data_IF_536533783535
#
_entry.id   IF_536533783535
#
_cell.length_a   1.000
_cell.length_b   1.000
_cell.length_c   1.000
_cell.angle_alpha   90.00
_cell.angle_beta   90.00
_cell.angle_gamma   90.00
#
_symmetry.space_group_name_H-M   'P 1'
#
loop_
_entity.id
_entity.type
_entity.pdbx_description
1 polymer ?
#
# COMPACT_ATOMS: atom_id res chain seq x y z
N UNK A 1 -1.95 14.58 23.34
CA UNK A 1 -1.53 16.05 22.79
C UNK A 1 -1.93 16.30 21.42
N UNK A 2 -2.32 17.69 21.06
CA UNK A 2 -2.88 17.60 19.81
C UNK A 2 -1.92 17.41 18.46
N UNK A 3 -1.89 16.86 17.47
CA UNK A 3 -1.08 17.15 16.45
C UNK A 3 -1.05 17.95 15.52
N UNK A 4 -1.18 19.35 15.87
CA UNK A 4 -0.40 20.73 15.50
C UNK A 4 -1.82 20.99 14.10
N UNK A 5 -1.63 21.74 13.35
CA UNK A 5 -2.47 22.25 12.15
C UNK A 5 -2.91 20.83 11.33
N UNK A 6 -2.10 20.03 11.24
CA UNK A 6 -2.34 18.94 10.24
C UNK A 6 -3.45 17.97 10.95
N UNK A 7 -3.58 17.30 12.40
CA UNK A 7 -4.55 17.78 13.26
C UNK A 7 -5.72 18.05 13.04
N UNK A 8 -5.25 19.40 12.86
CA UNK A 8 -7.01 20.08 12.73
C UNK A 8 -7.57 19.97 11.62
N UNK A 9 -6.46 19.60 10.41
CA UNK A 9 -7.20 19.75 9.12
C UNK A 9 -7.73 18.12 9.16
N UNK A 10 -7.05 17.26 9.31
CA UNK A 10 -7.87 16.09 9.32
C UNK A 10 -8.87 15.96 10.24
N UNK A 11 -9.07 16.47 11.48
CA UNK A 11 -10.64 16.44 12.18
C UNK A 11 -11.50 17.04 11.38
N UNK A 12 -11.18 18.69 10.68
CA UNK A 12 -11.83 19.29 9.83
C UNK A 12 -12.93 18.16 8.87
N UNK A 13 -11.86 17.42 8.25
CA UNK A 13 -12.12 16.32 7.52
C UNK A 13 -13.09 14.77 7.69
N UNK A 14 -13.37 15.11 8.93
CA UNK A 14 -14.06 14.19 9.86
C UNK A 14 -12.90 12.58 10.06
N UNK A 15 -12.18 13.11 9.79
CA UNK A 15 -10.72 12.13 10.81
C UNK A 15 -11.02 11.38 12.26
N UNK A 16 -10.94 10.52 12.11
CA UNK A 16 -11.41 9.47 13.36
C UNK A 16 -9.84 9.06 14.21
N UNK A 17 -10.11 9.43 15.56
CA UNK A 17 -8.40 9.79 16.09
C UNK A 17 -8.35 8.19 16.77
N UNK A 18 -7.41 7.25 16.85
CA UNK A 18 -7.51 5.92 17.51
C UNK A 18 -5.71 5.72 18.30
N UNK A 19 -6.05 4.78 18.87
CA UNK A 19 -4.49 4.48 19.75
C UNK A 19 -4.63 3.52 19.55
N UNK A 20 -3.39 2.80 18.77
CA UNK A 20 -3.11 1.17 18.72
C UNK A 20 -2.03 0.82 19.97
N UNK A 21 -1.74 -0.18 20.10
CA UNK A 21 -1.47 -0.79 21.56
C UNK A 21 -0.32 -2.10 20.33
N UNK A 22 1.07 -2.30 20.43
CA UNK A 22 1.77 -2.70 20.17
C UNK A 22 1.20 -4.42 20.73
N UNK A 23 1.37 -5.71 19.93
CA UNK A 23 1.51 -6.44 20.94
C UNK A 23 2.22 -7.18 20.23
N UNK A 24 3.24 -7.08 19.51
CA UNK A 24 4.94 -7.61 18.99
C UNK A 24 4.58 -7.27 17.82
N UNK A 25 5.94 -7.77 17.02
CA UNK A 25 6.94 -7.62 16.14
C UNK A 25 7.32 -8.83 15.34
N UNK A 26 7.72 -8.64 13.93
CA UNK A 26 8.35 -10.09 13.40
C UNK A 26 9.20 -8.85 12.39
N UNK A 27 10.36 -9.11 12.32
CA UNK A 27 11.82 -9.43 11.14
C UNK A 27 11.08 -10.15 10.00
N UNK A 28 10.71 -9.15 9.00
CA UNK A 28 10.09 -10.22 7.77
C UNK A 28 11.45 -10.62 6.87
N UNK A 29 12.35 -9.32 7.05
CA UNK A 29 13.59 -9.43 5.84
C UNK A 29 14.46 -8.69 6.63
N UNK A 30 15.40 -8.47 6.35
CA UNK A 30 16.56 -7.62 6.87
C UNK A 30 16.06 -5.37 6.71
N UNK A 31 14.87 -5.80 5.44
CA UNK A 31 14.34 -4.63 4.87
C UNK A 31 13.18 -3.93 5.15
N UNK A 32 12.69 -5.19 5.79
CA UNK A 32 11.21 -5.29 6.26
C UNK A 32 10.92 -5.98 7.20
N UNK A 33 9.76 -5.35 7.96
CA UNK A 33 9.33 -5.58 9.27
C UNK A 33 7.92 -5.41 9.56
N UNK A 34 7.39 -6.69 10.37
CA UNK A 34 5.97 -6.33 10.47
C UNK A 34 5.51 -5.74 12.49
N UNK A 35 4.66 -4.96 12.56
CA UNK A 35 3.92 -4.45 14.10
C UNK A 35 3.13 -5.09 13.95
N UNK A 36 2.39 -5.58 15.05
CA UNK A 36 0.72 -6.85 15.36
C UNK A 36 0.62 -5.53 16.72
N UNK A 37 -0.56 -5.23 16.14
CA UNK A 37 -1.62 -3.95 16.83
C UNK A 37 -2.72 -4.81 17.43
N UNK A 38 -3.31 -3.96 18.67
CA UNK A 38 -4.76 -3.82 19.07
C UNK A 38 -4.93 -2.47 18.36
N UNK A 39 -6.02 -2.26 17.56
CA UNK A 39 -6.72 -1.06 16.80
C UNK A 39 -7.57 -0.23 18.01
N UNK A 40 -7.50 -0.35 18.93
CA UNK A 40 -8.39 0.27 19.89
C UNK A 40 -9.55 0.83 19.73
N UNK A 41 -10.48 -0.42 18.84
CA UNK A 41 -11.83 -0.34 18.37
C UNK A 41 -12.11 0.49 17.34
N UNK A 42 -10.92 0.46 16.17
CA UNK A 42 -11.05 1.15 15.23
C UNK A 42 -11.80 0.32 14.08
N UNK A 43 -11.94 -0.60 13.80
CA UNK A 43 -12.48 -1.93 12.84
C UNK A 43 -13.91 -2.05 12.74
N UNK A 44 -14.30 -1.51 14.25
CA UNK A 44 -15.83 -1.57 15.01
C UNK A 44 -16.53 -0.34 14.68
N UNK A 45 -15.87 0.63 15.25
CA UNK A 45 -16.25 1.96 14.51
C UNK A 45 -16.16 1.93 12.91
N UNK A 46 -15.45 1.49 12.24
CA UNK A 46 -15.48 1.38 10.83
C UNK A 46 -16.30 0.35 10.28
N UNK A 47 -17.33 -0.22 10.68
CA UNK A 47 -18.02 -1.64 10.05
C UNK A 47 -16.89 -2.63 8.98
N UNK A 48 -15.91 -2.38 9.97
CA UNK A 48 -14.86 -3.21 8.87
C UNK A 48 -13.62 -2.75 8.45
N UNK A 49 -13.05 -3.66 7.49
CA UNK A 49 -11.84 -3.29 6.59
C UNK A 49 -12.42 -3.48 4.95
N UNK A 50 -11.78 -2.88 4.46
CA UNK A 50 -11.80 -2.98 2.48
C UNK A 50 -10.13 -3.38 2.67
N UNK A 51 -10.41 -3.60 0.89
CA UNK A 51 -9.06 -3.51 0.14
C UNK A 51 -8.21 -2.86 0.27
N UNK A 52 -6.72 -2.69 0.31
CA UNK A 52 -6.07 -1.72 0.28
C UNK A 52 -6.05 -0.21 1.52
N UNK A 53 -7.38 -0.33 2.57
CA UNK A 53 -7.50 0.26 3.12
C UNK A 53 -6.07 0.45 3.89
N UNK A 54 -5.54 1.83 4.40
CA UNK A 54 -4.35 2.69 5.07
C UNK A 54 -4.79 3.67 6.15
N UNK A 55 -4.22 3.86 7.32
CA UNK A 55 -4.54 4.62 8.35
C UNK A 55 -2.88 5.47 8.67
N UNK A 56 -3.59 6.57 8.98
CA UNK A 56 -2.39 7.84 9.31
C UNK A 56 -1.97 7.24 10.60
N UNK A 57 -0.55 6.84 10.93
CA UNK A 57 0.10 6.90 11.84
C UNK A 57 1.03 8.01 11.99
N UNK A 58 0.94 8.50 13.76
CA UNK A 58 1.98 9.66 13.92
C UNK A 58 3.33 9.16 14.52
N UNK A 59 4.02 9.80 13.94
CA UNK A 59 5.44 9.74 14.46
C UNK A 59 5.68 10.46 15.05
N UNK A 60 6.65 10.40 16.23
CA UNK A 60 7.89 11.96 16.43
C UNK A 60 9.26 11.91 15.46
N UNK A 61 9.14 12.72 15.05
CA UNK A 61 10.40 13.39 14.51
C UNK A 61 10.89 14.76 14.84
N UNK A 62 12.19 14.72 16.03
CA UNK A 62 12.49 16.21 16.09
C UNK A 62 11.38 16.74 17.09
N UNK A 63 10.64 16.22 17.88
CA UNK A 63 9.57 16.56 19.12
C UNK A 63 8.74 17.32 18.45
N UNK A 64 8.58 16.80 16.83
CA UNK A 64 7.30 17.21 16.49
C UNK A 64 6.23 16.05 15.56
N UNK A 65 4.98 16.36 15.55
CA UNK A 65 3.95 15.08 14.98
C UNK A 65 4.80 15.07 13.39
N UNK A 66 4.31 13.79 12.95
CA UNK A 66 5.02 13.35 11.97
C UNK A 66 3.87 12.33 11.00
N UNK A 67 3.14 12.26 10.41
CA UNK A 67 2.62 11.41 9.78
C UNK A 67 2.79 10.48 8.72
N UNK A 68 2.86 9.38 8.98
CA UNK A 68 2.78 8.45 7.83
C UNK A 68 1.35 7.52 7.36
N UNK A 69 1.43 7.43 5.89
CA UNK A 69 0.23 6.28 5.58
C UNK A 69 0.82 4.83 5.72
N UNK A 70 0.10 3.78 6.42
CA UNK A 70 0.75 2.28 6.79
C UNK A 70 -0.94 1.66 5.75
N UNK A 71 -0.59 0.65 5.38
CA UNK A 71 -1.96 -0.36 4.71
C UNK A 71 -2.07 -1.62 6.35
N UNK A 72 -3.11 -1.62 6.21
CA UNK A 72 -3.88 -2.85 7.51
C UNK A 72 -3.21 -3.93 6.68
N UNK A 73 -2.83 -4.95 7.58
CA UNK A 73 -2.47 -6.21 6.92
C UNK A 73 -3.58 -7.28 8.19
N UNK A 74 -3.86 -8.33 7.70
CA UNK A 74 -4.89 -9.04 8.37
C UNK A 74 -6.22 -8.36 9.59
N UNK A 75 -6.57 -7.77 8.82
CA UNK A 75 -7.67 -7.16 9.93
C UNK A 75 -8.65 -7.70 10.03
N UNK A 76 -8.26 -8.19 11.39
CA UNK A 76 -10.02 -8.86 12.43
C UNK A 76 -10.86 -8.00 13.48
N UNK A 77 -11.93 -7.51 12.84
CA UNK A 77 -12.98 -6.69 13.11
C UNK A 77 -13.27 -7.78 14.52
N UNK A 78 -13.60 -8.77 15.04
CA UNK A 78 -13.61 -9.35 15.88
C UNK A 78 -12.41 -9.59 17.47
N UNK A 79 -11.38 -9.71 16.94
CA UNK A 79 -10.08 -9.64 17.59
C UNK A 79 -9.69 -7.66 18.07
N UNK A 80 -10.65 -6.85 16.81
CA UNK A 80 -9.63 -5.52 17.38
C UNK A 80 -8.20 -5.83 16.95
N UNK A 81 -7.96 -6.61 15.60
CA UNK A 81 -6.20 -6.61 15.70
C UNK A 81 -6.11 -6.40 14.14
N UNK A 82 -4.61 -5.82 13.77
CA UNK A 82 -4.46 -6.04 12.19
C UNK A 82 -2.78 -5.92 12.66
N UNK A 83 -1.92 -5.60 11.35
CA UNK A 83 -0.56 -5.68 11.16
C UNK A 83 -0.21 -4.77 10.52
N UNK A 84 0.92 -4.11 10.76
CA UNK A 84 1.23 -2.69 9.69
C UNK A 84 3.30 -3.11 9.02
N UNK A 85 3.23 -3.51 7.88
CA UNK A 85 4.05 -3.66 7.32
C UNK A 85 5.44 -2.46 6.92
N UNK A 86 6.64 -2.43 7.32
CA UNK A 86 7.22 -1.25 7.19
C UNK A 86 8.45 -1.67 6.32
N UNK A 87 8.70 -1.45 5.01
CA UNK A 87 9.73 -1.20 4.11
C UNK A 87 10.51 0.06 4.86
N UNK A 88 12.10 -1.44 5.11
CA UNK A 88 13.16 0.02 6.35
C UNK A 88 13.43 0.85 5.36
N UNK A 89 13.53 1.77 5.94
CA UNK A 89 15.01 3.12 5.41
C UNK A 89 15.07 4.14 6.50
N UNK A 90 16.13 5.41 5.58
CA UNK A 90 16.15 6.29 6.87
C UNK A 90 14.75 7.41 7.57
N UNK A 91 14.55 7.15 8.53
CA UNK A 91 13.33 8.42 8.83
C UNK A 91 12.53 7.51 9.84
N UNK A 92 11.65 8.67 10.45
CA UNK A 92 10.90 8.41 11.84
C UNK A 92 10.69 6.99 12.24
N UNK A 93 9.23 6.87 11.16
CA UNK A 93 8.80 6.07 11.08
C UNK A 93 9.33 4.14 11.07
N UNK A 94 10.42 4.18 10.42
CA UNK A 94 11.56 3.06 10.34
C UNK A 94 12.51 2.53 12.08
N UNK A 95 12.53 3.96 12.40
CA UNK A 95 13.09 4.15 13.71
C UNK A 95 12.26 3.68 14.77
N UNK A 96 10.59 4.22 14.93
CA UNK A 96 9.75 3.47 15.51
C UNK A 96 9.43 2.13 15.48
N UNK A 97 9.19 1.42 14.31
CA UNK A 97 9.32 0.14 13.66
C UNK A 97 10.59 -0.24 13.97
N UNK A 98 11.58 -0.28 14.08
CA UNK A 98 12.70 -1.18 14.53
C UNK A 98 12.64 -1.72 15.98
N UNK A 99 12.36 -0.24 16.76
CA UNK A 99 12.32 0.24 18.11
C UNK A 99 10.86 -1.05 19.09
N UNK A 100 9.78 -0.45 18.09
CA UNK A 100 8.39 -1.06 18.64
C UNK A 100 8.56 -2.73 19.24
N UNK A 101 7.99 -2.56 20.84
CA UNK A 101 7.83 -3.68 21.35
C UNK A 101 6.42 -3.46 22.20
N UNK A 102 5.85 -4.88 22.26
CA UNK A 102 4.94 -4.81 23.33
C UNK A 102 4.10 -3.82 24.19
N UNK A 103 3.25 -3.64 24.08
CA UNK A 103 2.96 -2.57 25.42
C UNK A 103 3.19 -0.93 25.03
N UNK A 104 4.00 -0.83 23.85
CA UNK A 104 4.58 0.44 23.39
C UNK A 104 2.66 0.63 22.38
N UNK A 105 2.62 2.49 22.66
CA UNK A 105 0.85 2.88 21.79
C UNK A 105 1.80 4.00 20.72
N UNK A 106 1.01 3.79 19.75
CA UNK A 106 1.06 4.70 18.52
C UNK A 106 -0.23 5.44 18.26
N UNK A 107 -0.17 6.83 18.34
CA UNK A 107 -1.85 7.82 17.74
C UNK A 107 -1.92 7.40 16.64
N UNK A 108 -3.29 7.15 15.91
CA UNK A 108 -3.52 6.87 14.61
C UNK A 108 -4.84 7.70 14.01
N UNK A 109 -4.64 8.45 12.76
CA UNK A 109 -6.16 9.05 12.44
C UNK A 109 -6.21 8.12 10.95
N UNK A 110 -7.53 7.70 10.92
CA UNK A 110 -8.64 7.32 9.54
C UNK A 110 -9.14 8.36 8.93
N UNK A 111 -8.48 8.59 7.77
CA UNK A 111 -9.10 9.27 6.87
C UNK A 111 -8.87 8.98 5.51
N UNK A 112 -9.79 8.88 4.67
CA UNK A 112 -9.72 8.87 3.39
C UNK A 112 -9.53 7.58 2.35
N UNK A 113 -9.61 6.75 3.14
CA UNK A 113 -9.16 5.58 2.60
C UNK A 113 -10.55 4.03 1.63
N UNK A 114 -11.29 4.94 1.40
CA UNK A 114 -11.97 4.30 0.60
C UNK A 114 -11.63 3.41 -0.84
N UNK A 115 -11.81 2.45 -1.12
CA UNK A 115 -11.58 1.74 -2.08
C UNK A 115 -12.94 0.68 -2.39
N UNK A 116 -13.03 0.99 -3.92
CA UNK A 116 -13.71 0.26 -4.10
C UNK A 116 -13.59 -0.47 -5.56
N UNK A 117 -13.18 -1.98 -6.14
CA UNK A 117 -13.53 -2.44 -7.31
C UNK A 117 -14.34 -2.36 -8.41
N UNK A 118 -13.69 -1.77 -9.62
CA UNK A 118 -14.93 -1.53 -10.65
C UNK A 118 -15.89 -2.11 -11.09
N UNK A 119 -16.96 -1.91 -11.28
CA UNK A 119 -18.13 -2.37 -11.72
C UNK A 119 -18.24 -2.34 -13.23
N UNK A 120 -18.73 -3.34 -13.84
CA UNK A 120 -18.30 -4.90 -13.86
C UNK A 120 -16.81 -5.28 -13.18
N UNK A 121 -17.08 -5.97 -12.49
CA UNK A 121 -15.57 -6.80 -12.09
C UNK A 121 -14.58 -7.18 -13.37
N UNK A 122 -13.17 -7.00 -12.75
CA UNK A 122 -12.65 -6.80 -14.06
C UNK A 122 -11.90 -8.00 -14.46
N UNK A 123 -12.10 -8.31 -15.07
CA UNK A 123 -11.59 -9.31 -16.38
C UNK A 123 -10.21 -9.77 -15.99
N UNK A 124 -8.86 -8.42 -15.95
CA UNK A 124 -7.61 -9.17 -15.82
C UNK A 124 -7.39 -7.76 -14.75
N UNK A 125 -6.08 -8.15 -14.10
CA UNK A 125 -5.52 -7.01 -13.27
C UNK A 125 -3.79 -6.76 -13.67
N UNK A 126 -3.68 -5.62 -13.54
CA UNK A 126 -2.33 -5.03 -13.97
C UNK A 126 -1.94 -4.34 -12.58
N UNK A 127 -0.55 -4.31 -11.95
CA UNK A 127 -0.63 -3.88 -10.65
C UNK A 127 0.90 -3.64 -10.87
N UNK A 128 0.72 -2.58 -10.32
CA UNK A 128 2.54 -2.07 -10.52
C UNK A 128 2.36 -1.02 -9.07
N UNK A 129 3.37 -1.86 -8.22
CA UNK A 129 4.20 -1.51 -7.36
C UNK A 129 5.60 -1.53 -6.39
N UNK A 130 5.68 -1.20 -5.21
CA UNK A 130 7.00 -1.78 -5.06
C UNK A 130 7.16 -2.12 -3.57
N UNK A 131 8.40 -2.30 -2.62
CA UNK A 131 8.01 -2.90 -1.37
C UNK A 131 7.18 -2.03 0.11
N UNK A 132 6.68 -0.60 -0.40
CA UNK A 132 5.85 0.19 0.17
C UNK A 132 3.79 -0.45 0.11
N UNK A 133 3.92 -0.72 -0.92
CA UNK A 133 2.44 -1.23 -1.40
C UNK A 133 2.37 -2.32 -1.44
N UNK A 134 3.23 -3.24 -1.15
CA UNK A 134 2.89 -5.10 -0.67
C UNK A 134 1.67 -5.67 -0.27
N UNK A 135 1.89 -4.40 1.11
CA UNK A 135 0.39 -5.13 1.93
C UNK A 135 -0.63 -4.28 1.22
N UNK A 136 -1.06 -3.47 0.13
CA UNK A 136 -1.83 -3.24 -0.54
C UNK A 136 -1.89 -4.29 -1.59
N UNK A 137 -1.29 -4.54 -2.46
CA UNK A 137 -1.39 -5.46 -3.40
C UNK A 137 -1.70 -6.57 -2.80
N UNK A 138 -1.12 -7.54 -1.43
CA UNK A 138 -1.68 -8.55 -1.11
C UNK A 138 -3.09 -8.34 -0.91
N UNK A 139 -3.54 -7.40 0.28
CA UNK A 139 -4.60 -7.55 0.03
C UNK A 139 -5.77 -6.84 -0.59
N UNK A 140 -5.05 -6.65 -1.75
CA UNK A 140 -6.06 -6.16 -3.76
C UNK A 140 -6.35 -8.24 -4.06
N UNK A 141 -5.21 -8.81 -4.17
CA UNK A 141 -5.17 -10.02 -4.60
C UNK A 141 -5.86 -11.51 -3.54
N UNK A 142 -5.65 -10.67 -2.38
CA UNK A 142 -7.25 -11.77 -1.59
C UNK A 142 -8.58 -11.66 -1.72
N UNK A 143 -8.59 -10.24 -2.41
CA UNK A 143 -9.97 -9.75 -2.34
C UNK A 143 -10.57 -10.38 -4.20
N UNK A 144 -9.47 -10.65 -5.21
CA UNK A 144 -9.97 -11.05 -6.37
C UNK A 144 -9.31 -12.52 -7.06
N UNK A 145 -9.49 -13.64 -5.78
CA UNK A 145 -8.11 -14.49 -6.21
C UNK A 145 -8.23 -15.23 -7.20
N UNK A 146 -9.17 -14.92 -8.03
CA UNK A 146 -9.09 -15.88 -8.99
C UNK A 146 -9.29 -14.54 -10.28
N UNK A 147 -9.24 -13.68 -10.53
CA UNK A 147 -8.66 -12.77 -11.12
C UNK A 147 -7.36 -12.44 -11.74
N UNK A 148 -7.07 -13.05 -12.87
CA UNK A 148 -5.46 -12.97 -13.75
C UNK A 148 -5.12 -11.88 -13.61
N UNK A 149 -4.08 -12.26 -13.15
CA UNK A 149 -3.42 -10.40 -12.52
C UNK A 149 -1.56 -10.27 -12.88
N UNK A 150 -1.27 -9.73 -13.86
CA UNK A 150 0.44 -9.30 -14.05
C UNK A 150 0.56 -8.19 -12.80
N UNK A 151 2.09 -8.65 -11.95
CA UNK A 151 2.38 -7.67 -11.00
C UNK A 151 3.75 -7.13 -11.77
N UNK A 152 3.79 -6.20 -11.90
CA UNK A 152 5.22 -5.09 -11.79
C UNK A 152 5.50 -4.55 -10.45
N UNK A 153 6.68 -5.70 -10.09
CA UNK A 153 7.28 -5.07 -8.73
C UNK A 153 8.65 -4.28 -8.57
N UNK A 154 8.70 -3.38 -8.03
CA UNK A 154 9.82 -2.60 -7.94
C UNK A 154 10.70 -3.25 -6.66
N UNK A 155 11.98 -4.28 -6.89
CA UNK A 155 13.15 -4.26 -5.52
C UNK A 155 14.12 -3.57 -5.07
N UNK A 156 14.30 -3.34 -4.36
CA UNK A 156 15.41 -2.32 -3.94
C UNK A 156 16.73 -3.03 -3.57
N UNK A 157 16.58 -3.96 -2.76
CA UNK A 157 17.09 -4.83 -1.63
C UNK A 157 17.20 -6.27 -2.48
N UNK A 158 18.34 -6.84 -1.64
CA UNK A 158 18.30 -8.70 -1.87
C UNK A 158 17.17 -9.18 -1.02
N UNK A 159 17.19 -8.77 0.07
CA UNK A 159 16.06 -9.05 0.93
C UNK A 159 14.65 -9.57 0.49
N UNK A 160 14.40 -8.66 -0.96
CA UNK A 160 13.35 -8.17 -1.19
C UNK A 160 12.91 -9.75 -1.73
N UNK A 161 13.59 -10.80 -2.21
CA UNK A 161 13.35 -11.96 -2.93
C UNK A 161 12.77 -12.88 -2.02
N UNK A 162 12.84 -12.73 -0.27
CA UNK A 162 12.15 -13.17 0.44
C UNK A 162 10.88 -12.47 0.88
N UNK A 163 9.86 -11.55 0.11
CA UNK A 163 8.60 -10.58 0.40
C UNK A 163 7.80 -11.81 0.39
N UNK A 164 6.91 -11.74 1.76
CA UNK A 164 5.48 -12.58 1.68
C UNK A 164 4.47 -12.44 0.50
N UNK A 165 4.75 -12.54 -0.41
CA UNK A 165 3.62 -11.62 -1.57
C UNK A 165 2.83 -13.27 -1.47
N UNK A 166 1.20 -13.23 -1.36
CA UNK A 166 0.27 -13.92 -1.54
C UNK A 166 -0.41 -14.00 -3.01
N UNK A 167 0.37 -14.45 -3.78
CA UNK A 167 0.27 -15.13 -4.96
C UNK A 167 -0.46 -16.79 -5.08
N UNK A 168 -1.47 -16.73 -6.05
CA UNK A 168 -1.95 -17.95 -6.98
C UNK A 168 -0.95 -17.94 -7.98
N UNK A 169 0.05 -18.99 -8.33
CA UNK A 169 0.73 -18.92 -9.25
C UNK A 169 -0.14 -19.53 -10.56
N UNK A 170 -1.38 -20.07 -10.53
CA UNK A 170 -2.65 -20.35 -11.41
C UNK A 170 -3.12 -19.43 -12.15
N UNK A 171 -3.19 -18.16 -11.48
CA UNK A 171 -3.67 -16.88 -12.00
C UNK A 171 -2.64 -15.64 -11.82
N UNK A 172 -1.83 -15.50 -11.11
CA UNK A 172 -1.02 -14.19 -10.90
C UNK A 172 0.64 -14.64 -11.79
N UNK A 173 1.12 -13.60 -12.23
CA UNK A 173 2.55 -13.57 -12.23
C UNK A 173 3.04 -12.36 -12.23
N UNK A 174 4.47 -12.53 -11.67
CA UNK A 174 5.00 -11.64 -10.54
C UNK A 174 6.50 -11.53 -11.47
N UNK A 175 6.83 -10.07 -11.92
CA UNK A 175 7.89 -9.82 -13.07
C UNK A 175 8.31 -8.86 -11.73
N UNK A 176 9.23 -9.74 -10.87
CA UNK A 176 10.67 -8.25 -10.01
C UNK A 176 11.79 -7.46 -11.15
N UNK A 177 11.27 -6.45 -10.69
CA UNK A 177 12.17 -5.85 -11.33
C UNK A 177 13.33 -4.22 -10.48
N UNK A 178 14.38 -4.51 -10.31
CA UNK A 178 15.49 -3.93 -10.02
C UNK A 178 15.37 -2.47 -9.89
N UNK A 179 15.23 -1.73 -8.72
CA UNK A 179 15.21 -0.22 -9.24
C UNK A 179 16.03 0.23 -9.83
N UNK A 180 16.07 1.20 -11.27
CA UNK A 180 17.18 1.54 -11.50
C UNK A 180 16.92 3.04 -12.30
N UNK A 181 17.85 3.96 -12.33
CA UNK A 181 17.04 5.34 -13.09
C UNK A 181 16.47 5.88 -12.21
N UNK A 182 16.27 6.05 -10.87
CA UNK A 182 15.21 6.58 -10.06
C UNK A 182 13.89 5.99 -10.24
N UNK A 183 13.78 4.94 -10.29
CA UNK A 183 12.66 3.94 -11.18
C UNK A 183 11.94 4.01 -13.08
N UNK A 184 13.17 4.68 -13.20
CA UNK A 184 12.68 4.84 -14.70
C UNK A 184 12.45 3.28 -15.68
N UNK A 185 13.50 2.28 -14.89
CA UNK A 185 13.69 0.91 -15.45
C UNK A 185 12.08 0.36 -15.26
N UNK A 186 11.45 0.83 -13.81
CA UNK A 186 10.09 -0.12 -13.72
C UNK A 186 8.95 0.50 -14.87
N UNK A 187 9.31 1.81 -15.01
CA UNK A 187 8.16 2.64 -16.11
C UNK A 187 8.64 2.11 -17.70
N UNK A 188 9.75 1.92 -17.74
CA UNK A 188 10.01 1.29 -19.41
C UNK A 188 9.73 -0.40 -19.42
N UNK A 189 9.69 -1.31 -18.52
CA UNK A 189 9.90 -2.61 -18.54
C UNK A 189 7.48 -2.58 -18.61
N UNK A 190 6.91 -1.48 -17.88
CA UNK A 190 5.79 -1.90 -18.04
C UNK A 190 4.88 -1.09 -19.36
N UNK A 191 5.80 0.02 -19.55
CA UNK A 191 5.12 0.41 -20.96
C UNK A 191 5.88 -0.50 -22.21
N UNK A 192 6.58 -1.14 -22.49
CA UNK A 192 6.89 -2.22 -22.86
C UNK A 192 5.93 -3.75 -23.28
N UNK A 193 5.32 -3.75 -22.42
CA UNK A 193 4.88 -4.97 -21.82
C UNK A 193 3.29 -4.77 -21.53
N UNK A 194 2.77 -3.72 -21.32
CA UNK A 194 1.60 -3.91 -21.20
C UNK A 194 0.66 -3.10 -22.09
N UNK A 195 1.06 -2.43 -23.75
CA UNK A 195 0.01 -2.22 -24.42
C UNK A 195 -0.44 -3.82 -25.23
N UNK A 196 0.62 -4.96 -24.82
CA UNK A 196 0.23 -6.40 -25.84
C UNK A 196 -0.99 -7.04 -24.63
N UNK A 197 -0.12 -6.82 -23.73
CA UNK A 197 -1.47 -8.15 -22.20
C UNK A 197 -2.62 -7.68 -21.94
N UNK A 198 -2.93 -5.78 -22.55
CA UNK A 198 -4.02 -5.10 -22.29
C UNK A 198 -5.21 -5.37 -23.08
N UNK A 199 -5.00 -5.97 -24.64
CA UNK A 199 -5.38 -6.81 -25.74
C UNK A 199 -6.62 -5.57 -26.12
N UNK A 200 -7.30 -5.82 -26.95
CA UNK A 200 -8.40 -4.88 -27.52
C UNK A 200 -9.15 -3.89 -26.85
N UNK A 201 -9.83 -4.40 -25.81
CA UNK A 201 -10.99 -4.07 -24.69
C UNK A 201 -9.96 -3.43 -23.27
N UNK A 202 -9.69 -2.41 -23.38
CA UNK A 202 -9.17 -1.50 -22.02
C UNK A 202 -10.23 -1.41 -20.91
N UNK A 203 -11.53 -1.83 -21.19
CA UNK A 203 -12.55 -1.63 -20.22
C UNK A 203 -12.76 -2.81 -19.03
N UNK A 204 -11.77 -3.87 -19.84
CA UNK A 204 -12.11 -5.25 -19.36
C UNK A 204 -10.86 -5.24 -18.10
N UNK A 205 -10.00 -4.62 -18.24
CA UNK A 205 -8.56 -4.23 -17.21
C UNK A 205 -8.64 -3.59 -16.30
N UNK A 206 -8.53 -4.13 -15.03
CA UNK A 206 -8.26 -3.13 -14.01
C UNK A 206 -6.73 -2.63 -13.64
N UNK A 207 -6.15 -1.90 -13.54
CA UNK A 207 -4.78 -1.23 -13.79
C UNK A 207 -4.63 -0.67 -11.80
N UNK A 208 -3.58 -1.11 -11.89
CA UNK A 208 -3.55 -0.55 -10.05
C UNK A 208 -2.27 0.21 -9.63
N UNK A 209 -1.68 1.18 -9.52
CA UNK A 209 -0.45 1.88 -9.24
C UNK A 209 -0.53 2.44 -8.05
N UNK A 210 0.95 2.15 -7.36
CA UNK A 210 1.20 2.93 -6.18
C UNK A 210 2.91 1.87 -6.02
N UNK A 211 3.68 3.49 -6.04
CA UNK A 211 5.10 3.37 -6.14
C UNK A 211 5.12 4.85 -5.32
N UNK A 212 6.21 5.57 -5.95
CA UNK A 212 6.55 7.02 -5.56
C UNK A 212 6.00 7.42 -6.51
N UNK A 213 5.95 9.06 -5.99
CA UNK A 213 5.10 9.98 -6.94
C UNK A 213 5.54 9.83 -8.01
N UNK A 214 6.59 10.15 -8.66
CA UNK A 214 7.19 9.90 -10.23
C UNK A 214 6.55 9.04 -10.95
N UNK A 215 7.25 7.73 -10.48
CA UNK A 215 6.57 6.90 -11.02
C UNK A 215 5.18 6.51 -11.25
N UNK A 216 4.15 6.53 -9.90
CA UNK A 216 2.97 6.49 -10.21
C UNK A 216 2.47 7.27 -11.13
N UNK A 217 3.01 8.84 -11.42
CA UNK A 217 2.62 9.83 -12.17
C UNK A 217 2.47 9.88 -13.74
N UNK A 218 3.43 8.99 -13.76
CA UNK A 218 4.17 8.82 -15.12
C UNK A 218 3.29 7.11 -15.72
N UNK A 219 2.80 6.47 -14.91
CA UNK A 219 2.47 4.93 -15.41
C UNK A 219 0.83 5.57 -15.40
N UNK A 220 0.49 6.55 -14.91
CA UNK A 220 -1.44 6.58 -14.84
C UNK A 220 -1.50 7.70 -16.02
N UNK A 221 -0.67 8.68 -16.11
CA UNK A 221 -0.39 9.14 -17.85
C UNK A 221 -0.58 8.38 -18.87
N UNK A 222 0.25 7.16 -18.74
CA UNK A 222 0.58 6.18 -20.27
C UNK A 222 -0.70 5.41 -20.06
N UNK A 223 -1.58 4.61 -18.88
CA UNK A 223 -2.34 4.17 -19.27
C UNK A 223 -3.45 4.61 -19.25
N UNK A 224 -3.73 6.27 -18.83
CA UNK A 224 -5.50 6.62 -19.26
C UNK A 224 -5.04 7.12 -20.66
N UNK A 225 -3.44 8.20 -20.82
CA UNK A 225 -4.08 8.85 -22.36
C UNK A 225 -3.08 8.00 -23.64
N UNK A 226 -2.56 7.26 -23.19
CA UNK A 226 -1.79 6.39 -24.61
C UNK A 226 -2.28 4.89 -24.45
N UNK A 227 -2.51 4.12 -23.75
CA UNK A 227 -3.61 3.60 -23.94
C UNK A 227 -4.65 3.48 -23.13
N UNK A 228 -5.51 4.45 -23.39
CA UNK A 228 -7.15 4.52 -23.15
C UNK A 228 -7.94 4.00 -22.28
N UNK A 229 -7.17 3.97 -21.07
CA UNK A 229 -8.03 2.73 -20.39
C UNK A 229 -8.62 3.55 -19.53
N UNK A 230 -10.26 3.40 -19.35
CA UNK A 230 -10.74 3.95 -18.78
C UNK A 230 -10.50 5.04 -17.25
N UNK A 231 -10.92 6.03 -16.60
CA UNK A 231 -10.65 6.42 -15.47
C UNK A 231 -10.81 5.72 -14.30
N UNK A 232 -11.97 5.19 -14.47
CA UNK A 232 -12.60 4.32 -12.94
C UNK A 232 -11.66 2.65 -13.28
N UNK A 233 -11.36 2.47 -14.28
CA UNK A 233 -10.36 1.30 -14.42
C UNK A 233 -9.19 1.66 -14.20
N UNK A 234 -8.59 2.48 -13.66
CA UNK A 234 -7.01 2.96 -13.00
C UNK A 234 -7.08 3.91 -11.92
N UNK A 235 -6.76 3.24 -10.77
CA UNK A 235 -6.58 3.50 -9.43
C UNK A 235 -4.80 4.07 -9.36
N UNK A 236 -4.67 5.04 -8.80
CA UNK A 236 -3.19 5.23 -9.20
C UNK A 236 -3.03 6.05 -7.60
N UNK A 237 -2.09 6.15 -6.92
CA UNK A 237 -1.64 6.71 -5.65
C UNK A 237 -0.47 6.77 -5.07
N UNK A 238 0.65 7.46 -5.64
CA UNK A 238 1.98 7.88 -5.20
C UNK A 238 1.85 7.18 -3.06
N UNK A 239 2.81 6.88 -3.05
CA UNK A 239 3.03 5.79 -1.93
C UNK A 239 4.00 7.28 -0.57
N UNK A 240 4.30 7.03 -1.50
CA UNK A 240 5.52 7.68 -1.41
C UNK A 240 6.30 9.04 -2.34
N UNK A 241 7.55 9.61 -1.81
CA UNK A 241 8.08 10.64 -2.76
C UNK A 241 9.61 10.91 -2.74
N UNK A 242 10.17 9.97 -3.64
CA UNK A 242 11.88 10.76 -3.43
C UNK A 242 12.10 11.94 -2.95
N UNK A 243 13.25 12.02 -2.00
CA UNK A 243 13.73 13.21 -1.02
C UNK A 243 14.73 14.36 -2.68
#
# INVERSE_FOLDING_TARGET
MGHGWEGVVLKLMRGRDFTFTVTGSEQVTEDFRRVHVKDGGMLTATGGAHPTMWVRIWFEQAGKPHQRAYTLVDPDPAAGTFSLEFALHDGAASDWARTAQAGDTIDATLQGTGFTLPEPAPARLFVVGDTASLPAINSLLDAVPQTPATIWFETTHDSDEKLPFRLDPAHHTLHKVPRREAGAHLVAEVKAALPELLGDDPSDAYVWIACDTTTTRSLAAFARKDLAVPKDRVNALGYWRAG
#
